data_IF_700592896103
#
_entry.id   IF_700592896103
#
_cell.length_a   1.000
_cell.length_b   1.000
_cell.length_c   1.000
_cell.angle_alpha   90.00
_cell.angle_beta   90.00
_cell.angle_gamma   90.00
#
_symmetry.space_group_name_H-M   'P 1'
#
loop_
_entity.id
_entity.type
_entity.pdbx_description
1 polymer ?
#
# COMPACT_ATOMS: atom_id res chain seq x y z
N UNK A 1 -22.19 34.09 -14.51
CA UNK A 1 -24.01 33.76 -13.84
C UNK A 1 -24.20 32.50 -14.26
N UNK A 2 -24.92 31.90 -13.56
CA UNK A 2 -24.86 30.32 -13.23
C UNK A 2 -24.85 29.36 -12.58
N UNK A 3 -25.69 29.57 -11.02
CA UNK A 3 -24.94 28.95 -9.91
C UNK A 3 -25.34 27.97 -9.93
N UNK A 4 -25.37 26.30 -10.01
CA UNK A 4 -26.37 25.20 -9.82
C UNK A 4 -25.80 24.40 -7.99
N UNK A 5 -26.92 24.83 -7.15
CA UNK A 5 -26.70 24.46 -5.78
C UNK A 5 -27.49 23.26 -6.10
N UNK A 6 -26.77 22.04 -5.71
CA UNK A 6 -27.49 20.81 -5.60
C UNK A 6 -27.40 20.58 -4.22
N UNK A 7 -29.01 20.06 -3.82
CA UNK A 7 -30.21 19.72 -2.20
C UNK A 7 -29.37 18.81 -2.10
N UNK A 8 -28.75 18.47 -0.33
CA UNK A 8 -28.77 17.77 0.47
C UNK A 8 -30.20 17.16 0.76
N UNK A 9 -31.06 15.75 0.56
CA UNK A 9 -31.81 15.43 1.16
C UNK A 9 -31.70 14.52 2.60
N UNK A 10 -32.20 14.84 3.21
CA UNK A 10 -32.20 14.02 5.06
C UNK A 10 -33.61 13.58 4.55
N UNK A 11 -33.93 12.03 5.09
CA UNK A 11 -34.76 11.50 5.08
C UNK A 11 -34.49 10.97 6.34
N UNK A 12 -35.18 11.69 7.46
CA UNK A 12 -35.83 11.20 9.08
C UNK A 12 -36.76 10.12 8.43
N UNK A 13 -36.34 8.57 9.15
CA UNK A 13 -37.43 7.57 9.07
C UNK A 13 -38.15 7.49 10.78
N UNK A 14 -39.23 7.61 11.05
CA UNK A 14 -39.82 7.87 12.13
C UNK A 14 -39.96 6.38 12.76
N UNK A 15 -39.76 6.01 14.43
CA UNK A 15 -40.17 5.04 14.86
C UNK A 15 -41.54 5.09 15.92
N UNK A 16 -42.06 4.05 15.39
CA UNK A 16 -43.66 3.74 16.17
C UNK A 16 -43.36 2.21 17.28
N UNK A 17 -43.94 3.32 18.43
CA UNK A 17 -44.16 2.65 19.68
C UNK A 17 -45.27 2.28 19.77
N UNK A 18 -45.68 0.53 19.59
CA UNK A 18 -47.22 0.10 19.87
C UNK A 18 -47.06 -1.10 21.53
N UNK A 19 -48.14 -0.72 22.14
CA UNK A 19 -47.84 -1.21 23.55
C UNK A 19 -49.19 -1.91 23.85
N UNK A 20 -48.98 -2.86 24.37
CA UNK A 20 -50.27 -3.33 25.77
C UNK A 20 -50.57 -5.04 25.21
N UNK A 21 -50.82 -6.26 26.14
CA UNK A 21 -51.55 -7.06 25.92
C UNK A 21 -50.99 -7.52 27.12
N UNK A 22 -51.96 -7.78 28.27
CA UNK A 22 -52.03 -8.39 29.62
C UNK A 22 -53.00 -9.90 29.46
N UNK A 23 -52.13 -10.80 29.92
CA UNK A 23 -52.83 -11.92 29.90
C UNK A 23 -52.29 -13.09 30.86
N UNK A 24 -52.76 -13.04 32.29
CA UNK A 24 -52.01 -13.81 33.43
C UNK A 24 -53.12 -15.44 32.79
N UNK A 25 -52.18 -16.12 33.09
CA UNK A 25 -52.52 -17.77 33.63
C UNK A 25 -51.04 -18.40 34.26
N UNK A 26 -51.98 -18.93 35.42
CA UNK A 26 -50.42 -19.93 36.25
C UNK A 26 -51.01 -21.11 35.95
N UNK A 27 -49.99 -22.09 35.70
CA UNK A 27 -49.61 -23.11 35.97
C UNK A 27 -48.52 -23.87 36.04
N UNK A 28 -47.71 -24.72 37.57
CA UNK A 28 -47.03 -25.58 37.40
C UNK A 28 -45.36 -25.85 37.07
N UNK A 29 -44.40 -25.53 37.85
CA UNK A 29 -43.11 -25.71 38.45
C UNK A 29 -42.41 -27.01 37.89
N UNK A 30 -41.76 -26.86 36.60
CA UNK A 30 -40.81 -28.17 36.31
C UNK A 30 -39.73 -27.21 35.52
N UNK A 31 -38.21 -27.57 37.07
CA UNK A 31 -37.45 -27.17 37.08
C UNK A 31 -36.56 -28.08 36.43
N UNK A 32 -35.91 -28.10 34.89
CA UNK A 32 -34.66 -28.56 34.08
C UNK A 32 -33.71 -27.92 34.89
N UNK A 33 -32.51 -28.88 35.34
CA UNK A 33 -31.19 -28.37 35.73
C UNK A 33 -30.47 -27.55 34.94
N UNK A 34 -29.00 -26.65 35.38
CA UNK A 34 -28.95 -26.03 34.54
C UNK A 34 -27.42 -27.23 33.38
N UNK A 35 -28.46 -26.67 32.53
CA UNK A 35 -28.08 -27.37 31.06
C UNK A 35 -26.78 -26.21 30.61
N UNK A 36 -25.44 -26.12 30.75
CA UNK A 36 -24.47 -25.52 30.23
C UNK A 36 -24.06 -25.36 29.02
N UNK A 37 -25.21 -24.89 28.32
CA UNK A 37 -25.04 -23.98 27.37
C UNK A 37 -23.58 -24.11 26.88
N UNK A 38 -22.65 -24.87 26.38
CA UNK A 38 -20.91 -24.42 25.80
C UNK A 38 -21.37 -23.26 24.98
N UNK A 39 -21.11 -22.36 25.16
CA UNK A 39 -20.57 -21.25 24.31
C UNK A 39 -19.56 -21.44 23.39
N UNK A 40 -20.19 -21.73 22.27
CA UNK A 40 -19.19 -22.01 21.19
C UNK A 40 -18.78 -20.52 20.62
N UNK A 41 -17.87 -20.92 21.23
CA UNK A 41 -17.34 -18.72 20.65
C UNK A 41 -16.72 -19.30 19.31
N UNK A 42 -17.76 -18.03 18.47
CA UNK A 42 -17.68 -18.15 16.95
C UNK A 42 -16.28 -18.54 16.83
N UNK A 43 -15.69 -19.26 15.73
CA UNK A 43 -14.59 -18.98 15.29
C UNK A 43 -14.40 -17.82 14.86
N UNK A 44 -13.05 -16.99 15.41
CA UNK A 44 -12.47 -15.47 15.10
C UNK A 44 -12.19 -15.81 13.73
N UNK A 45 -13.51 -15.66 12.40
CA UNK A 45 -12.61 -15.43 10.95
C UNK A 45 -11.72 -15.21 11.43
N UNK A 46 -10.30 -15.69 10.45
CA UNK A 46 -9.22 -15.46 10.26
C UNK A 46 -9.35 -13.91 9.57
N UNK A 47 -8.77 -13.12 10.11
CA UNK A 47 -8.11 -11.83 9.37
C UNK A 47 -7.72 -12.58 8.36
N UNK A 48 -8.12 -11.76 7.10
CA UNK A 48 -7.31 -11.79 5.75
C UNK A 48 -5.55 -11.77 6.12
N UNK A 49 -4.97 -12.13 6.17
CA UNK A 49 -3.58 -12.15 6.37
C UNK A 49 -3.18 -10.75 5.39
N UNK A 50 -2.50 -9.60 6.92
CA UNK A 50 -2.77 -8.68 5.87
C UNK A 50 -1.70 -8.36 4.28
N UNK A 51 -1.70 -7.71 3.54
CA UNK A 51 -1.10 -7.69 1.95
C UNK A 51 0.71 -7.27 2.73
N UNK A 52 1.53 -7.73 2.30
CA UNK A 52 2.87 -7.59 2.46
C UNK A 52 3.00 -6.07 2.19
N UNK A 53 3.98 -5.50 2.69
CA UNK A 53 3.91 -4.05 2.11
C UNK A 53 4.72 -3.83 1.10
N UNK A 54 5.66 -4.67 1.09
CA UNK A 54 6.54 -4.55 -0.32
C UNK A 54 6.51 -6.60 -1.00
N UNK A 55 6.52 -6.43 -2.41
CA UNK A 55 6.15 -8.08 -2.58
C UNK A 55 6.70 -8.01 -4.06
N UNK A 56 6.61 -8.78 -4.57
CA UNK A 56 7.29 -8.91 -5.88
C UNK A 56 6.50 -9.10 -7.27
N UNK A 57 6.50 -8.92 -8.63
CA UNK A 57 5.52 -8.36 -9.82
C UNK A 57 6.31 -8.70 -10.63
N UNK A 58 5.51 -9.06 -11.62
CA UNK A 58 6.48 -9.54 -13.26
C UNK A 58 5.57 -8.02 -13.77
N UNK A 59 6.64 -7.05 -14.68
CA UNK A 59 6.46 -6.05 -15.77
C UNK A 59 7.26 -6.53 -16.56
N UNK A 60 7.14 -5.79 -17.75
CA UNK A 60 7.41 -5.99 -19.32
C UNK A 60 7.97 -3.98 -19.27
N UNK A 61 9.52 -4.45 -19.29
CA UNK A 61 10.04 -2.64 -19.61
C UNK A 61 10.54 -3.27 -20.76
N UNK A 62 10.25 -2.23 -21.96
CA UNK A 62 10.82 -2.56 -23.03
C UNK A 62 11.10 -3.66 -23.90
N UNK A 63 9.79 -4.83 -23.61
CA UNK A 63 9.94 -6.03 -24.27
C UNK A 63 10.12 -7.02 -23.26
N UNK A 64 10.98 -6.65 -22.29
CA UNK A 64 11.68 -7.61 -21.67
C UNK A 64 10.78 -7.37 -20.25
N UNK A 65 10.59 -8.80 -19.65
CA UNK A 65 9.69 -9.09 -18.50
C UNK A 65 10.51 -9.57 -17.77
N UNK A 66 10.67 -8.64 -16.53
CA UNK A 66 11.50 -8.70 -15.12
C UNK A 66 10.66 -8.34 -14.15
N UNK A 67 11.33 -9.18 -13.02
CA UNK A 67 10.96 -9.29 -11.54
C UNK A 67 10.71 -7.72 -11.00
N UNK A 68 9.89 -7.40 -10.54
CA UNK A 68 10.21 -5.69 -9.96
C UNK A 68 9.70 -6.07 -8.13
N UNK A 69 10.12 -4.98 -7.58
CA UNK A 69 9.46 -4.49 -6.04
C UNK A 69 7.99 -4.26 -6.50
N UNK A 70 6.87 -4.40 -5.62
CA UNK A 70 5.66 -3.76 -5.51
C UNK A 70 5.24 -3.42 -4.68
N UNK A 71 4.40 -2.32 -4.06
CA UNK A 71 3.72 -2.27 -3.12
C UNK A 71 2.99 -2.96 -2.83
N UNK A 72 2.06 -3.29 -1.24
CA UNK A 72 0.57 -4.13 -1.51
C UNK A 72 -0.63 -3.49 -1.98
N UNK A 73 -0.50 -2.40 -2.73
CA UNK A 73 -1.72 -2.26 -3.67
C UNK A 73 -1.18 -2.63 -5.18
N UNK A 74 -0.35 -3.52 -5.20
CA UNK A 74 0.84 -3.85 -6.54
C UNK A 74 1.36 -2.27 -7.41
N UNK A 75 1.23 -1.38 -6.88
CA UNK A 75 2.31 -0.43 -7.65
C UNK A 75 3.45 -0.72 -7.74
N UNK A 76 3.84 -0.07 -8.73
CA UNK A 76 5.36 -0.01 -8.61
C UNK A 76 6.48 0.33 -7.85
N UNK A 77 7.92 -0.06 -7.44
CA UNK A 77 8.49 0.44 -5.94
C UNK A 77 9.83 1.27 -6.84
N UNK A 78 10.00 2.41 -6.53
CA UNK A 78 11.26 2.74 -7.13
C UNK A 78 12.05 3.27 -5.83
N UNK A 79 13.41 3.69 -6.11
CA UNK A 79 14.42 4.49 -5.51
C UNK A 79 14.87 5.47 -5.71
N UNK A 80 15.29 6.86 -5.47
CA UNK A 80 15.51 7.52 -5.56
C UNK A 80 17.51 7.57 -5.63
N UNK A 81 18.27 7.75 -6.62
CA UNK A 81 19.80 7.53 -6.86
C UNK A 81 20.47 8.73 -6.04
N UNK A 82 19.72 9.99 -5.70
CA UNK A 82 20.64 10.86 -4.76
C UNK A 82 20.07 10.41 -3.56
N UNK A 83 19.12 9.77 -2.67
CA UNK A 83 19.46 9.68 -1.45
C UNK A 83 20.36 8.66 -0.46
N UNK A 84 20.16 8.78 0.58
CA UNK A 84 21.46 7.96 1.37
C UNK A 84 20.64 7.12 1.99
N UNK A 85 21.46 6.50 2.99
CA UNK A 85 21.09 5.41 3.74
C UNK A 85 20.37 5.96 5.30
N UNK A 86 20.65 7.24 5.55
CA UNK A 86 20.04 8.09 6.31
C UNK A 86 19.17 9.30 5.84
N UNK A 87 18.77 9.40 5.04
CA UNK A 87 17.88 10.66 4.74
C UNK A 87 17.56 10.64 2.98
N UNK A 88 16.40 10.94 2.98
CA UNK A 88 15.82 10.89 1.60
C UNK A 88 15.82 12.39 1.21
N UNK A 89 15.92 12.82 0.19
CA UNK A 89 15.92 14.05 -0.66
C UNK A 89 14.88 14.33 -1.51
N UNK A 90 13.71 13.03 -1.19
CA UNK A 90 12.52 13.54 -2.10
C UNK A 90 11.42 14.41 -0.82
N UNK A 91 11.54 15.59 -1.01
CA UNK A 91 10.36 16.35 -0.26
C UNK A 91 9.22 17.43 -1.28
N UNK A 92 8.67 18.28 -0.70
CA UNK A 92 7.56 19.23 -1.57
C UNK A 92 7.40 18.91 -2.61
N UNK A 93 7.24 19.27 -3.67
CA UNK A 93 6.34 18.96 -4.46
C UNK A 93 6.86 17.59 -5.25
N UNK A 94 8.36 17.36 -5.00
CA UNK A 94 8.67 16.15 -5.95
C UNK A 94 8.48 14.77 -5.03
N UNK A 95 7.98 15.24 -4.00
CA UNK A 95 7.15 14.01 -3.00
C UNK A 95 5.84 14.09 -3.51
N UNK A 96 4.76 14.61 -4.21
CA UNK A 96 3.32 14.69 -4.72
C UNK A 96 3.67 13.39 -6.25
N UNK A 97 4.88 13.90 -6.54
CA UNK A 97 4.50 13.02 -8.15
C UNK A 97 5.51 11.41 -7.27
N UNK A 98 5.86 11.51 -6.50
CA UNK A 98 6.82 10.47 -5.64
C UNK A 98 6.87 10.24 -4.23
N UNK A 99 5.43 9.65 -4.16
CA UNK A 99 4.91 9.28 -2.63
C UNK A 99 5.90 8.50 -1.83
N UNK A 100 5.94 8.68 -0.59
CA UNK A 100 7.32 7.63 0.34
C UNK A 100 6.55 6.53 0.48
N UNK A 101 7.06 5.18 -0.09
CA UNK A 101 6.09 4.26 1.15
C UNK A 101 6.24 4.27 2.13
N UNK A 102 5.23 4.29 3.01
CA UNK A 102 5.39 4.64 4.86
C UNK A 102 4.50 3.37 5.27
N UNK A 103 5.42 2.58 6.08
CA UNK A 103 5.11 1.39 6.97
C UNK A 103 5.75 1.34 8.41
N UNK A 104 5.26 2.13 9.48
CA UNK A 104 5.63 1.57 10.90
C UNK A 104 6.52 -0.49 10.71
N UNK A 105 5.64 -0.61 10.32
CA UNK A 105 5.62 -2.50 10.56
C UNK A 105 5.91 -3.20 8.97
N UNK A 106 7.02 -2.79 8.29
CA UNK A 106 6.62 -3.15 7.18
C UNK A 106 6.78 -4.75 6.63
N UNK A 107 6.24 -5.65 5.95
CA UNK A 107 6.68 -6.65 5.48
C UNK A 107 7.00 -7.45 4.27
N UNK A 108 7.58 -8.02 3.74
CA UNK A 108 8.22 -8.24 2.34
C UNK A 108 7.56 -9.75 2.36
N UNK A 109 7.79 -10.16 0.76
CA UNK A 109 6.96 -11.11 0.41
C UNK A 109 7.98 -11.69 -1.15
N UNK A 110 8.58 -12.63 -1.29
CA UNK A 110 8.94 -12.77 -2.48
C UNK A 110 10.29 -11.90 -2.83
N UNK A 111 10.87 -11.18 -1.91
CA UNK A 111 11.65 -10.01 -2.42
C UNK A 111 13.41 -10.55 -2.23
N UNK A 112 13.16 -10.90 -0.73
CA UNK A 112 14.47 -11.70 -0.65
C UNK A 112 15.31 -10.58 0.33
N UNK A 113 15.13 -9.37 -0.02
CA UNK A 113 16.24 -8.28 0.87
C UNK A 113 15.76 -7.38 2.05
N UNK A 114 16.41 -6.76 2.77
CA UNK A 114 16.47 -6.51 3.99
C UNK A 114 15.46 -4.78 3.86
N UNK A 115 14.50 -4.98 4.61
CA UNK A 115 13.45 -4.40 4.95
C UNK A 115 14.14 -3.16 6.38
N UNK A 116 13.87 -2.13 6.14
CA UNK A 116 13.79 -1.11 7.40
C UNK A 116 13.20 0.05 7.30
N UNK A 117 12.79 0.50 8.79
CA UNK A 117 12.35 1.92 8.83
C UNK A 117 13.01 2.63 9.30
N UNK A 118 13.11 3.98 8.46
CA UNK A 118 13.25 5.45 9.11
C UNK A 118 12.46 5.96 9.31
N UNK A 119 12.53 7.13 10.53
CA UNK A 119 11.41 8.14 10.63
C UNK A 119 12.13 9.23 10.10
N UNK A 120 11.59 10.10 9.24
CA UNK A 120 12.40 11.49 8.82
C UNK A 120 10.92 12.11 8.68
N UNK A 121 11.63 13.53 8.11
CA UNK A 121 10.00 14.77 7.58
C UNK A 121 9.04 13.26 6.59
N UNK A 122 9.40 12.59 6.21
CA UNK A 122 8.30 11.68 5.85
C UNK A 122 6.99 10.50 6.50
N UNK A 123 7.51 10.58 7.61
CA UNK A 123 7.08 9.73 9.31
C UNK A 123 8.32 8.59 8.46
N UNK A 124 7.32 6.96 8.98
CA UNK A 124 7.86 6.10 8.83
C UNK A 124 8.01 5.71 7.65
N UNK A 125 9.40 5.81 6.91
CA UNK A 125 9.17 5.42 5.32
C UNK A 125 10.12 4.41 5.37
N UNK A 126 10.08 3.37 5.00
CA UNK A 126 10.59 2.12 4.41
C UNK A 126 11.41 2.16 3.60
N UNK A 127 12.79 1.31 3.56
CA UNK A 127 13.61 1.32 2.74
C UNK A 127 14.31 0.00 2.53
N UNK A 128 14.31 -0.86 1.34
CA UNK A 128 15.15 -2.29 0.95
C UNK A 128 16.25 -2.11 0.40
N UNK A 129 16.99 -2.67 1.38
CA UNK A 129 18.58 -2.47 1.48
C UNK A 129 19.16 -1.29 1.36
N UNK A 130 18.82 -0.63 2.52
CA UNK A 130 19.14 0.98 2.69
C UNK A 130 18.35 2.19 1.33
N UNK A 131 17.77 1.74 0.49
CA UNK A 131 17.26 2.29 -0.58
C UNK A 131 15.76 2.68 0.17
N UNK A 132 15.60 3.65 0.22
CA UNK A 132 13.97 4.34 0.36
C UNK A 132 13.35 4.33 -0.82
N UNK A 133 11.81 3.51 -0.71
CA UNK A 133 10.95 3.26 -0.90
C UNK A 133 10.09 3.93 -1.71
N UNK A 134 9.53 4.63 -2.77
CA UNK A 134 8.20 5.68 -3.60
C UNK A 134 8.06 5.20 -4.69
N UNK A 135 6.42 5.23 -4.68
CA UNK A 135 5.63 5.04 -5.58
C UNK A 135 5.55 6.16 -6.94
N UNK A 136 4.81 5.92 -8.11
CA UNK A 136 5.16 6.93 -9.25
C UNK A 136 3.64 7.72 -9.09
N UNK A 137 3.09 9.13 -8.83
CA UNK A 137 2.01 9.40 -9.02
C UNK A 137 0.89 8.82 -10.27
N UNK A 138 1.82 8.68 -11.15
CA UNK A 138 1.57 8.45 -12.92
C UNK A 138 1.12 6.44 -12.96
N UNK A 139 1.69 6.02 -12.25
CA UNK A 139 1.77 4.32 -12.34
C UNK A 139 0.91 4.00 -11.73
N UNK A 140 0.28 2.69 -12.40
CA UNK A 140 -0.92 1.75 -11.97
C UNK A 140 -0.41 0.21 -12.05
N UNK A 141 -1.30 -0.62 -11.50
CA UNK A 141 -0.41 -1.91 -11.29
C UNK A 141 -0.70 -2.53 -12.66
N UNK A 142 0.58 -2.89 -12.66
CA UNK A 142 1.70 -3.95 -13.73
C UNK A 142 1.75 -2.71 -14.95
N UNK A 143 1.36 -1.09 -15.10
CA UNK A 143 1.85 -0.22 -15.51
C UNK A 143 3.43 0.53 -15.07
N UNK A 144 4.18 0.46 -15.57
CA UNK A 144 5.29 0.94 -15.37
C UNK A 144 5.81 2.30 -16.46
N UNK A 145 5.81 3.44 -15.77
CA UNK A 145 6.40 5.01 -16.20
C UNK A 145 7.25 5.75 -15.72
N UNK A 146 7.40 5.55 -14.31
CA UNK A 146 8.68 6.08 -13.96
C UNK A 146 10.19 5.59 -14.14
N UNK A 147 10.23 4.47 -14.82
CA UNK A 147 11.86 4.56 -15.04
C UNK A 147 12.46 5.54 -15.46
N UNK A 148 13.66 5.68 -14.51
CA UNK A 148 14.23 6.63 -15.69
C UNK A 148 14.08 7.96 -15.02
N UNK A 149 13.00 8.58 -14.69
CA UNK A 149 12.27 10.04 -14.66
C UNK A 149 12.72 10.36 -13.04
N UNK A 150 13.22 11.39 -13.77
CA UNK A 150 14.07 12.47 -13.11
C UNK A 150 15.31 11.99 -11.87
N UNK A 151 15.58 11.03 -11.94
CA UNK A 151 16.77 10.21 -11.12
C UNK A 151 16.06 8.55 -10.15
N UNK A 152 15.05 8.67 -10.27
CA UNK A 152 14.38 7.61 -9.55
C UNK A 152 14.79 6.25 -10.83
N UNK A 153 14.77 5.20 -10.09
CA UNK A 153 14.40 3.64 -10.94
C UNK A 153 13.87 2.73 -10.50
N UNK A 154 13.76 2.05 -10.68
CA UNK A 154 12.85 0.72 -10.56
C UNK A 154 13.80 -0.14 -9.39
N UNK A 155 12.60 -0.76 -8.33
CA UNK A 155 13.80 -1.33 -7.56
C UNK A 155 13.12 -2.46 -7.62
N UNK A 156 14.13 -3.79 -7.87
CA UNK A 156 14.24 -5.04 -7.90
C UNK A 156 14.81 -5.91 -6.43
N UNK A 157 14.03 -7.01 -6.97
CA UNK A 157 15.08 -8.29 -6.09
C UNK A 157 16.14 -7.98 -5.93
N UNK A 158 17.26 -8.08 -6.65
CA UNK A 158 18.92 -7.71 -6.83
C UNK A 158 19.29 -6.69 -6.78
N UNK A 159 18.27 -5.83 -6.01
CA UNK A 159 18.70 -4.37 -5.83
C UNK A 159 20.46 -4.54 -4.52
N UNK A 160 21.12 -4.09 -4.83
CA UNK A 160 22.21 -4.28 -3.51
C UNK A 160 22.00 -3.01 -3.24
N UNK A 161 22.64 -3.76 -1.88
CA UNK A 161 23.09 -2.49 -0.38
C UNK A 161 23.69 -1.15 -1.17
N UNK A 162 22.89 -0.22 -0.53
CA UNK A 162 23.24 1.20 -0.58
C UNK A 162 24.80 1.27 -0.02
N UNK A 163 25.85 1.86 -0.93
CA UNK A 163 26.99 1.77 -0.45
C UNK A 163 28.18 0.85 -0.99
N UNK A 164 27.38 -0.74 -1.52
CA UNK A 164 27.99 -1.74 -1.55
C UNK A 164 28.68 -1.14 -3.37
N UNK A 165 30.23 -1.85 -3.49
CA UNK A 165 30.84 -1.28 -4.32
C UNK A 165 30.29 -1.83 -5.90
N UNK A 166 29.56 -2.15 -6.14
CA UNK A 166 28.79 -2.73 -7.39
C UNK A 166 28.20 -1.93 -7.78
N UNK A 167 28.45 -0.86 -8.61
CA UNK A 167 27.31 0.39 -9.63
C UNK A 167 26.26 -0.34 -10.08
N UNK A 168 25.26 0.20 -9.79
CA UNK A 168 23.93 -0.33 -10.14
C UNK A 168 23.79 -0.72 -11.36
N UNK A 169 23.42 -1.41 -12.11
CA UNK A 169 23.46 -1.89 -13.85
C UNK A 169 22.41 -0.77 -14.36
N UNK A 170 23.30 0.67 -14.93
CA UNK A 170 22.50 1.49 -15.46
C UNK A 170 21.48 0.95 -16.89
N UNK A 171 20.52 0.58 -16.45
CA UNK A 171 19.50 -0.11 -18.01
C UNK A 171 19.39 1.85 -18.65
N UNK A 172 20.46 1.74 -19.78
CA UNK A 172 20.31 2.93 -20.38
C UNK A 172 19.06 3.07 -21.46
N UNK A 173 18.25 3.84 -21.04
CA UNK A 173 16.43 4.02 -21.71
C UNK A 173 17.45 3.97 -23.13
N UNK A 174 16.08 3.28 -24.10
CA UNK A 174 16.65 3.09 -25.57
C UNK A 174 17.15 4.50 -25.70
N UNK A 175 18.02 4.84 -26.90
CA UNK A 175 18.52 6.43 -27.23
C UNK A 175 17.09 6.35 -28.32
N UNK A 176 15.88 6.82 -28.05
CA UNK A 176 14.95 7.78 -29.23
C UNK A 176 16.16 8.58 -29.63
N UNK A 177 17.20 8.89 -30.54
CA UNK A 177 17.48 9.85 -31.00
C UNK A 177 16.35 10.81 -31.76
N UNK A 178 16.33 12.23 -31.10
CA UNK A 178 15.64 13.52 -31.16
C UNK A 178 16.83 14.29 -31.67
N UNK A 179 17.37 14.34 -33.57
CA UNK A 179 18.01 14.48 -33.86
C UNK A 179 17.74 16.25 -33.90
N UNK A 180 18.64 16.93 -33.20
CA UNK A 180 18.21 18.41 -33.77
C UNK A 180 19.43 18.70 -34.56
N UNK A 181 19.29 19.25 -35.86
CA UNK A 181 19.96 19.81 -36.75
C UNK A 181 19.89 21.55 -37.08
N UNK A 182 21.25 22.04 -36.17
CA UNK A 182 21.41 23.19 -36.58
C UNK A 182 21.23 23.57 -37.75
#
# INVERSE_FOLDING_TARGET
>A
MSSHRALVSIVAGAVALSAIGVGAAAAASVSPGPTVAAIQQPARAASPAAAATVQTAKATLGGKTETILVSSRDLPLYYYSLDTPKKSSVTGALAQFWPPLVSASPTEKGAGGKLTVLNDFNGHQVAYNGHFLYTFSEDSPGHVTGQGVEGFFLATPDLKPIGSSSAPKVMTPPTTGYGYSY
#
